data_IF_384843567262
#
_entry.id   IF_384843567262
#
_cell.length_a   1.000
_cell.length_b   1.000
_cell.length_c   1.000
_cell.angle_alpha   90.00
_cell.angle_beta   90.00
_cell.angle_gamma   90.00
#
_symmetry.space_group_name_H-M   'P 1'
#
loop_
_entity.id
_entity.type
_entity.pdbx_description
1 polymer ?
#
# COMPACT_ATOMS: atom_id res chain seq x y z
N UNK A 1 5.18 30.88 4.40
CA UNK A 1 4.12 30.25 4.71
C UNK A 1 3.61 29.35 5.56
N UNK A 2 2.99 28.93 7.01
CA UNK A 2 3.16 28.43 7.78
C UNK A 2 2.59 26.76 7.71
N UNK A 3 3.50 26.30 7.39
CA UNK A 3 3.04 24.44 7.68
C UNK A 3 1.81 24.82 8.46
N UNK A 4 0.58 24.51 8.25
CA UNK A 4 -0.63 23.63 9.18
C UNK A 4 -0.02 22.43 9.74
N UNK A 5 0.70 21.76 10.73
CA UNK A 5 0.70 20.56 11.01
C UNK A 5 -0.66 19.52 10.68
N UNK A 6 -0.77 18.66 9.81
CA UNK A 6 -1.72 18.24 9.62
C UNK A 6 -2.12 17.12 10.64
N UNK A 7 -3.57 17.46 11.51
CA UNK A 7 -3.89 17.19 12.72
C UNK A 7 -4.19 15.50 12.23
N UNK A 8 -4.25 14.47 12.96
CA UNK A 8 -4.24 13.19 13.15
C UNK A 8 -5.68 13.06 12.81
N UNK A 9 -6.30 12.25 11.95
CA UNK A 9 -8.01 11.71 11.41
C UNK A 9 -8.49 11.33 13.53
N UNK A 10 -9.55 12.08 13.34
CA UNK A 10 -10.70 11.84 14.56
C UNK A 10 -10.64 10.16 14.00
N UNK A 11 -10.89 9.49 15.32
CA UNK A 11 -11.74 7.50 15.25
C UNK A 11 -12.67 7.34 15.54
N UNK A 12 -13.79 7.68 14.29
CA UNK A 12 -15.01 7.81 13.82
C UNK A 12 -15.39 6.93 12.78
N UNK A 13 -16.33 6.58 12.70
CA UNK A 13 -17.15 5.92 11.75
C UNK A 13 -16.84 6.66 10.03
N UNK A 14 -17.14 7.94 10.33
CA UNK A 14 -16.31 8.22 8.90
C UNK A 14 -14.67 8.60 8.50
N UNK A 15 -14.43 8.15 9.48
CA UNK A 15 -12.71 7.66 8.81
C UNK A 15 -12.64 6.56 9.06
N UNK A 16 -13.06 5.34 9.73
CA UNK A 16 -13.21 4.19 9.19
C UNK A 16 -13.58 3.71 8.18
N UNK A 17 -15.01 4.72 7.43
CA UNK A 17 -15.28 4.46 5.98
C UNK A 17 -13.91 5.51 4.91
N UNK A 18 -13.37 6.25 5.24
CA UNK A 18 -12.45 6.89 4.61
C UNK A 18 -11.07 5.94 4.36
N UNK A 19 -11.02 5.39 5.58
CA UNK A 19 -9.37 4.26 5.66
C UNK A 19 -9.82 3.42 4.34
N UNK A 20 -11.16 2.42 4.63
CA UNK A 20 -11.47 1.88 3.76
C UNK A 20 -12.19 1.76 2.15
N UNK A 21 -12.44 2.96 2.05
CA UNK A 21 -12.60 3.38 0.79
C UNK A 21 -10.98 3.74 -0.29
N UNK A 22 -10.59 4.50 0.66
CA UNK A 22 -8.47 4.69 0.04
C UNK A 22 -8.05 3.63 -0.04
N UNK A 23 -8.10 2.47 0.91
CA UNK A 23 -7.35 1.05 0.71
C UNK A 23 -7.96 0.20 -0.47
N UNK A 24 -9.32 0.36 -0.48
CA UNK A 24 -10.30 -0.49 -1.57
C UNK A 24 -9.78 0.03 -2.66
N UNK A 25 -9.99 1.53 -3.03
CA UNK A 25 -9.39 1.83 -4.32
C UNK A 25 -7.76 1.85 -4.89
N UNK A 26 -6.98 2.09 -3.94
CA UNK A 26 -5.73 2.06 -4.31
C UNK A 26 -5.18 0.40 -4.09
N UNK A 27 -5.91 -0.74 -3.91
CA UNK A 27 -6.05 -2.29 -3.89
C UNK A 27 -6.57 -2.38 -5.46
N UNK A 28 -7.63 -1.97 -5.65
CA UNK A 28 -8.09 -2.38 -7.27
C UNK A 28 -7.02 -1.71 -7.80
N UNK A 29 -6.39 -0.60 -7.77
CA UNK A 29 -5.61 0.06 -8.61
C UNK A 29 -4.09 -0.74 -8.75
N UNK A 30 -3.50 -0.81 -7.97
CA UNK A 30 -2.30 -2.21 -7.56
C UNK A 30 -2.56 -3.27 -8.25
N UNK A 31 -3.90 -4.38 -8.26
CA UNK A 31 -4.07 -5.28 -8.88
C UNK A 31 -4.08 -5.05 -10.35
N UNK A 32 -5.09 -4.02 -10.87
CA UNK A 32 -5.39 -3.59 -12.49
C UNK A 32 -4.09 -3.29 -12.99
N UNK A 33 -2.56 -2.54 -12.06
CA UNK A 33 -1.40 -2.70 -12.43
C UNK A 33 -0.77 -3.55 -12.27
N UNK A 34 -0.50 -4.87 -11.37
CA UNK A 34 0.09 -5.81 -11.37
C UNK A 34 -0.21 -6.96 -12.19
N UNK A 35 -1.46 -7.19 -12.13
CA UNK A 35 -2.14 -8.36 -12.88
C UNK A 35 -2.69 -8.72 -14.11
N UNK A 36 -2.82 -7.26 -14.92
CA UNK A 36 -3.49 -6.86 -15.84
C UNK A 36 -2.76 -6.39 -16.68
N UNK A 37 -2.32 -4.88 -16.49
CA UNK A 37 -1.47 -4.17 -17.30
C UNK A 37 -0.09 -4.41 -17.48
N UNK A 38 0.57 -4.78 -16.21
CA UNK A 38 2.08 -5.49 -16.57
C UNK A 38 2.10 -6.39 -17.59
N UNK A 39 1.47 -7.82 -16.85
CA UNK A 39 1.63 -8.86 -18.29
C UNK A 39 1.06 -8.09 -19.84
N UNK A 40 0.19 -7.68 -19.71
CA UNK A 40 -0.21 -6.97 -21.20
C UNK A 40 0.82 -6.24 -21.70
N UNK A 41 1.39 -5.49 -21.48
CA UNK A 41 3.20 -4.67 -21.85
C UNK A 41 4.14 -5.32 -21.63
N UNK A 42 3.89 -7.17 -21.66
CA UNK A 42 5.52 -8.02 -21.29
C UNK A 42 6.02 -8.18 -20.20
N UNK A 43 5.34 -7.09 -19.12
CA UNK A 43 5.90 -7.31 -18.05
C UNK A 43 5.70 -8.73 -17.11
N UNK A 44 6.09 -8.89 -16.02
CA UNK A 44 6.30 -9.71 -15.12
C UNK A 44 4.78 -9.28 -14.89
N UNK A 45 4.06 -10.72 -13.76
CA UNK A 45 2.38 -10.87 -13.83
C UNK A 45 3.01 -10.40 -12.02
N UNK A 46 2.44 -9.58 -10.68
CA UNK A 46 1.88 -10.04 -9.66
C UNK A 46 1.29 -11.10 -9.30
N UNK A 47 1.90 -12.02 -8.58
CA UNK A 47 1.10 -12.88 -8.11
C UNK A 47 1.31 -12.72 -6.27
N UNK A 48 1.00 -11.57 -5.61
CA UNK A 48 1.14 -11.12 -4.36
C UNK A 48 0.84 -12.11 -3.45
N UNK A 49 0.26 -13.10 -3.71
CA UNK A 49 -0.51 -14.45 -2.34
C UNK A 49 0.54 -15.35 -2.43
N UNK A 50 1.50 -15.75 -3.01
CA UNK A 50 2.84 -16.56 -2.73
C UNK A 50 3.79 -15.82 -1.44
N UNK A 51 3.76 -14.54 -1.39
CA UNK A 51 4.93 -14.10 -0.76
C UNK A 51 4.67 -13.70 0.83
N UNK A 52 2.76 -13.26 1.07
CA UNK A 52 1.86 -13.45 2.03
C UNK A 52 1.91 -14.92 2.79
N UNK A 53 2.10 -15.94 1.81
CA UNK A 53 2.04 -17.25 2.27
C UNK A 53 3.37 -17.55 2.55
N UNK A 54 4.21 -17.17 2.55
CA UNK A 54 5.75 -17.58 2.27
C UNK A 54 5.62 -16.55 3.99
N UNK A 55 5.84 -15.77 4.28
CA UNK A 55 5.32 -14.77 5.39
C UNK A 55 4.82 -15.37 6.05
N UNK A 56 3.90 -15.78 6.27
CA UNK A 56 2.68 -16.98 7.48
C UNK A 56 3.65 -17.65 7.70
N UNK A 57 4.33 -18.96 6.37
CA UNK A 57 4.29 -20.23 7.13
C UNK A 57 6.23 -19.68 7.76
N UNK A 58 6.73 -18.82 7.32
CA UNK A 58 7.86 -18.72 8.11
C UNK A 58 7.31 -18.36 10.09
N UNK A 59 6.18 -17.63 10.05
CA UNK A 59 6.05 -17.48 11.58
C UNK A 59 5.36 -18.99 12.19
N UNK A 60 5.29 -20.30 11.27
CA UNK A 60 4.20 -21.25 11.72
C UNK A 60 2.98 -21.29 11.71
N UNK A 61 2.46 -19.83 10.96
CA UNK A 61 0.81 -19.81 10.94
C UNK A 61 -0.04 -20.39 9.25
N UNK A 62 -1.34 -20.69 9.90
CA UNK A 62 -1.40 -21.05 8.45
C UNK A 62 -1.42 -20.27 7.10
N UNK A 63 -0.92 -20.92 6.46
CA UNK A 63 -0.67 -20.20 4.63
C UNK A 63 -1.01 -20.83 3.63
N UNK A 64 -2.13 -21.32 3.76
CA UNK A 64 -3.42 -21.78 2.31
C UNK A 64 -3.65 -20.61 1.71
N UNK A 65 -4.09 -20.69 0.91
CA UNK A 65 -4.52 -19.57 -0.08
C UNK A 65 -5.36 -18.36 0.26
N UNK A 66 -6.47 -19.06 1.42
CA UNK A 66 -6.98 -17.76 1.86
C UNK A 66 -6.66 -17.05 3.08
N UNK A 67 -5.58 -17.65 3.33
CA UNK A 67 -4.71 -16.90 4.52
C UNK A 67 -3.56 -16.06 3.99
N UNK A 68 -3.02 -16.41 3.29
CA UNK A 68 -2.67 -15.30 2.13
C UNK A 68 -3.07 -14.14 1.54
N UNK A 69 -4.57 -14.40 0.79
CA UNK A 69 -5.93 -13.29 0.35
C UNK A 69 -6.10 -12.55 1.37
N UNK A 70 -6.40 -13.59 2.79
CA UNK A 70 -6.90 -12.52 3.77
C UNK A 70 -5.49 -11.96 4.13
N UNK A 71 -4.36 -11.84 4.44
CA UNK A 71 -2.90 -11.21 4.95
C UNK A 71 -2.93 -9.97 3.69
N UNK A 72 -2.38 -10.29 2.50
CA UNK A 72 -2.20 -9.13 1.64
C UNK A 72 -3.56 -8.38 1.26
N UNK A 73 -4.92 -8.93 0.56
CA UNK A 73 -5.72 -8.00 0.39
C UNK A 73 -6.30 -7.26 1.28
N UNK A 74 -7.09 -7.85 2.62
CA UNK A 74 -7.49 -7.59 3.78
C UNK A 74 -6.66 -6.49 4.78
N UNK A 75 -5.91 -7.55 5.47
CA UNK A 75 -4.98 -7.14 6.57
C UNK A 75 -4.03 -6.16 5.99
N UNK A 76 -3.37 -6.13 5.12
CA UNK A 76 -2.14 -5.20 4.80
C UNK A 76 -2.91 -3.99 3.99
N UNK A 77 -3.29 -4.37 2.78
CA UNK A 77 -4.21 -3.72 0.81
C UNK A 77 -5.15 -3.01 1.53
N UNK A 78 -6.09 -3.21 2.37
CA UNK A 78 -7.24 -2.34 3.09
C UNK A 78 -7.11 -2.22 4.07
N UNK A 79 -6.17 -2.06 5.13
CA UNK A 79 -6.30 -1.62 6.36
C UNK A 79 -5.07 -1.09 6.79
N UNK A 80 -4.05 -1.67 6.83
CA UNK A 80 -2.88 -1.61 7.34
C UNK A 80 -2.18 -0.34 6.44
N UNK A 81 -2.13 -0.29 5.71
CA UNK A 81 -1.17 0.28 4.61
C UNK A 81 -2.38 1.98 4.08
N UNK A 82 -3.62 2.04 4.14
CA UNK A 82 -4.43 3.84 4.55
C UNK A 82 -3.95 3.75 5.81
N UNK A 83 -4.19 3.24 6.55
CA UNK A 83 -3.84 3.60 8.26
C UNK A 83 -2.30 4.10 8.02
N UNK A 84 -1.39 3.62 7.73
CA UNK A 84 0.13 3.86 7.80
C UNK A 84 0.27 5.43 7.06
N UNK A 85 -0.31 5.22 5.94
CA UNK A 85 -0.54 6.46 5.10
C UNK A 85 -1.26 7.93 6.14
N UNK A 86 -2.28 7.94 6.74
CA UNK A 86 -3.15 8.22 7.25
C UNK A 86 -2.74 8.86 8.60
N UNK A 87 -2.59 7.79 9.18
CA UNK A 87 -1.81 8.20 10.82
C UNK A 87 -0.39 8.49 10.70
N UNK A 88 0.32 7.79 9.70
CA UNK A 88 1.83 7.97 10.11
C UNK A 88 2.50 9.20 8.67
N UNK A 89 2.71 8.30 7.89
CA UNK A 89 3.27 9.20 6.72
C UNK A 89 2.63 10.39 6.26
N UNK A 90 1.55 10.69 6.18
CA UNK A 90 1.16 12.16 5.91
C UNK A 90 1.33 13.35 6.98
N UNK A 91 1.17 12.99 8.18
CA UNK A 91 1.00 14.26 9.50
C UNK A 91 2.36 14.43 9.36
N UNK A 92 3.86 13.18 8.92
CA UNK A 92 4.93 13.61 9.00
C UNK A 92 5.42 13.99 7.94
N UNK A 93 5.37 14.07 6.75
CA UNK A 93 5.40 14.08 5.27
C UNK A 93 5.20 16.04 5.04
N UNK A 94 4.05 15.91 5.29
CA UNK A 94 3.05 17.46 5.03
C UNK A 94 3.77 18.42 6.16
N UNK A 95 4.95 18.37 7.55
CA UNK A 95 5.67 18.94 8.09
C UNK A 95 6.97 19.49 7.47
N UNK A 96 7.10 18.56 6.64
CA UNK A 96 8.05 18.79 5.16
C UNK A 96 7.43 19.88 4.07
N UNK A 97 6.42 20.22 4.04
CA UNK A 97 5.68 20.77 2.88
C UNK A 97 5.53 20.06 1.83
N UNK A 98 5.72 18.93 1.81
CA UNK A 98 5.66 17.57 0.69
C UNK A 98 3.83 17.32 0.35
N UNK A 99 3.58 17.76 -0.68
CA UNK A 99 2.28 17.72 -1.48
C UNK A 99 1.77 16.16 -1.09
N UNK A 100 0.25 16.19 -1.12
CA UNK A 100 -0.54 14.58 -1.10
C UNK A 100 0.58 13.31 -1.70
N UNK A 101 0.22 14.07 -3.71
CA UNK A 101 0.64 13.16 -4.48
C UNK A 101 2.43 12.64 -4.36
N UNK A 102 3.05 13.68 -4.16
CA UNK A 102 4.59 13.36 -3.94
C UNK A 102 4.60 12.28 -2.46
N UNK A 103 3.88 12.94 -1.52
CA UNK A 103 3.82 12.04 -0.24
C UNK A 103 3.54 10.55 -0.46
N UNK A 104 2.32 10.58 -1.30
CA UNK A 104 1.80 8.97 -2.06
C UNK A 104 2.59 8.23 -2.10
N UNK A 105 3.64 8.89 -3.14
CA UNK A 105 4.37 8.17 -4.43
C UNK A 105 5.48 7.88 -3.33
N UNK A 106 6.23 8.88 -1.90
CA UNK A 106 7.38 8.17 -1.25
C UNK A 106 6.75 7.76 -0.53
N UNK A 107 5.60 7.57 -0.08
CA UNK A 107 4.96 6.09 0.89
C UNK A 107 4.64 5.16 0.34
N UNK A 108 4.18 4.87 -1.23
CA UNK A 108 4.36 3.49 -1.90
C UNK A 108 5.39 3.27 -1.95
N UNK A 109 6.58 3.75 -2.43
CA UNK A 109 8.03 3.58 -2.22
C UNK A 109 8.61 2.85 -1.15
N UNK A 110 8.16 3.51 -0.07
CA UNK A 110 8.41 2.90 1.12
C UNK A 110 8.04 1.71 1.42
N UNK A 111 6.24 1.38 0.86
CA UNK A 111 5.72 0.68 1.16
C UNK A 111 6.59 -0.83 0.70
N UNK A 112 6.85 -0.40 -0.49
CA UNK A 112 7.93 -1.27 -1.46
C UNK A 112 9.01 -2.19 -0.89
N UNK A 113 10.08 -1.05 -0.01
CA UNK A 113 10.92 -1.44 0.62
C UNK A 113 10.71 -2.01 1.33
N UNK A 114 9.51 -1.82 2.03
CA UNK A 114 9.16 -2.93 3.38
C UNK A 114 8.15 -4.18 2.71
N UNK A 115 7.39 -4.10 1.86
CA UNK A 115 6.68 -5.47 1.77
C UNK A 115 7.53 -6.14 0.96
N UNK A 116 8.18 -5.88 -0.24
CA UNK A 116 9.17 -6.86 -1.08
C UNK A 116 10.73 -6.96 -0.21
N UNK A 117 11.22 -6.10 0.00
CA UNK A 117 12.60 -5.96 0.44
C UNK A 117 12.61 -6.63 2.11
N UNK A 118 11.16 -5.81 2.95
CA UNK A 118 11.62 -6.81 4.49
C UNK A 118 10.67 -8.02 4.65
N UNK A 119 9.36 -7.97 4.21
CA UNK A 119 8.88 -9.46 4.02
C UNK A 119 9.65 -10.26 3.21
N UNK A 120 10.27 -10.54 2.43
CA UNK A 120 11.49 -11.41 1.87
C UNK A 120 12.12 -11.77 2.73
N UNK A 121 12.83 -11.65 3.21
CA UNK A 121 13.99 -11.32 4.31
C UNK A 121 13.23 -11.79 5.20
N UNK A 122 12.14 -12.10 5.86
CA UNK A 122 11.59 -12.17 7.03
C UNK A 122 11.15 -13.86 6.61
N UNK A 123 10.72 -14.06 5.52
CA UNK A 123 9.86 -15.16 4.71
C UNK A 123 11.62 -16.12 4.45
N UNK A 124 12.72 -16.05 4.46
CA UNK A 124 13.53 -16.53 4.27
C UNK A 124 13.75 -16.63 2.66
N UNK A 125 13.33 -15.96 2.07
CA UNK A 125 13.42 -15.42 0.62
C UNK A 125 14.68 -14.35 0.08
N UNK A 126 14.92 -14.89 -1.11
CA UNK A 126 15.98 -13.76 -1.42
C UNK A 126 15.36 -12.08 -1.73
N UNK A 127 16.17 -11.14 -0.75
CA UNK A 127 16.26 -9.90 -0.73
C UNK A 127 15.63 -9.33 -1.91
N UNK A 128 14.83 -8.78 -2.25
CA UNK A 128 14.02 -7.89 -3.21
C UNK A 128 14.03 -8.93 -4.35
N UNK A 129 13.59 -10.64 -3.94
CA UNK A 129 13.50 -11.33 -5.08
C UNK A 129 14.32 -11.23 -6.01
N UNK A 130 16.08 -11.21 -5.64
CA UNK A 130 16.92 -11.20 -6.23
C UNK A 130 16.70 -9.91 -7.60
N UNK A 131 16.01 -8.63 -7.39
CA UNK A 131 15.58 -7.94 -8.35
C UNK A 131 15.25 -8.27 -9.40
N UNK A 132 14.57 -9.28 -9.78
CA UNK A 132 13.73 -9.83 -10.81
C UNK A 132 12.58 -8.70 -11.33
N UNK A 133 12.06 -9.20 -12.50
CA UNK A 133 11.08 -8.53 -12.85
C UNK A 133 9.93 -8.13 -11.98
N UNK A 134 9.78 -8.90 -11.16
CA UNK A 134 8.31 -8.66 -9.85
C UNK A 134 8.87 -7.73 -9.21
N UNK A 135 10.19 -7.57 -8.91
CA UNK A 135 10.01 -6.33 -7.75
C UNK A 135 10.23 -4.97 -8.45
N UNK A 136 10.72 -4.58 -9.86
CA UNK A 136 10.55 -3.52 -9.78
C UNK A 136 8.66 -3.25 -10.87
N UNK A 137 7.80 -4.12 -11.51
CA UNK A 137 6.76 -4.39 -10.82
C UNK A 137 6.00 -3.63 -9.43
N UNK A 138 6.19 -4.57 -8.46
CA UNK A 138 5.68 -4.04 -7.46
C UNK A 138 5.94 -2.75 -7.22
N UNK A 139 7.57 -2.30 -7.65
CA UNK A 139 7.92 -0.53 -6.91
C UNK A 139 6.77 0.06 -7.49
N UNK A 140 6.21 0.16 -8.69
CA UNK A 140 5.73 0.85 -9.75
C UNK A 140 3.73 0.59 -8.81
N UNK A 141 3.55 -0.61 -8.44
CA UNK A 141 2.61 -1.09 -7.85
C UNK A 141 2.37 -0.26 -6.79
N UNK A 142 3.28 -0.05 -5.86
CA UNK A 142 3.31 0.30 -4.24
C UNK A 142 3.01 1.84 -4.42
N UNK A 143 3.78 1.88 -5.66
CA UNK A 143 4.13 3.50 -5.66
C UNK A 143 2.50 4.15 -6.34
N UNK A 144 2.12 3.67 -7.14
CA UNK A 144 0.11 3.56 -7.43
C UNK A 144 -0.37 3.35 -6.34
N UNK A 145 -0.97 3.03 -5.62
CA UNK A 145 -0.99 2.35 -4.29
C UNK A 145 -1.02 3.76 -3.16
N UNK A 146 -0.23 4.03 -3.16
CA UNK A 146 0.38 5.38 -2.57
C UNK A 146 -0.27 6.57 -3.11
N UNK A 147 -0.23 6.41 -3.99
CA UNK A 147 -0.68 8.13 -4.56
C UNK A 147 -2.12 7.89 -4.72
N UNK A 148 -2.97 6.77 -5.37
CA UNK A 148 -4.19 6.15 -5.14
C UNK A 148 -4.67 6.54 -3.75
N UNK A 149 -4.42 5.81 -2.61
CA UNK A 149 -5.01 5.87 -1.59
C UNK A 149 -5.20 7.34 -1.09
N UNK A 150 -3.73 8.03 -1.21
CA UNK A 150 -3.47 9.77 -1.11
C UNK A 150 -4.60 10.68 -1.90
N UNK A 151 -4.52 10.55 -2.87
CA UNK A 151 -6.00 11.15 -3.60
C UNK A 151 -7.44 11.03 -3.42
N UNK A 152 -7.30 9.66 -2.98
CA UNK A 152 -9.41 9.15 -2.65
C UNK A 152 -9.53 9.65 -1.47
N UNK A 153 -8.74 9.76 -0.63
CA UNK A 153 -8.43 10.43 1.17
C UNK A 153 -8.92 11.62 0.81
N UNK A 154 -7.83 12.55 -0.33
CA UNK A 154 -8.34 13.77 -0.29
C UNK A 154 -9.97 14.15 -0.78
N UNK A 155 -10.10 13.88 -2.31
CA UNK A 155 -11.39 13.82 -2.59
C UNK A 155 -13.01 13.41 -1.65
N UNK A 156 -12.77 12.46 -1.31
CA UNK A 156 -13.41 12.02 0.15
C UNK A 156 -13.63 12.99 1.32
N UNK A 157 -12.42 13.98 1.17
CA UNK A 157 -12.56 15.19 2.35
C UNK A 157 -12.90 16.37 1.75
N UNK A 158 -13.10 16.44 0.31
CA UNK A 158 -13.61 17.56 -0.37
C UNK A 158 -15.10 17.39 -0.69
N UNK A 159 -15.85 16.22 -0.63
CA UNK A 159 -17.25 15.60 -1.00
C UNK A 159 -17.82 16.71 0.77
N UNK A 160 -17.42 16.60 1.31
CA UNK A 160 -17.58 17.09 2.92
C UNK A 160 -17.89 18.45 3.03
N UNK A 161 -16.90 19.09 2.67
CA UNK A 161 -17.12 20.50 2.98
C UNK A 161 -17.91 20.94 1.28
N UNK A 162 -18.66 20.52 1.03
CA UNK A 162 -19.74 21.03 0.42
C UNK A 162 -21.39 20.65 0.80
#
# INVERSE_FOLDING_TARGET
MTSKSAALPALNGHTILLLLISGSTATIAFDLWGQWLSPALGWASLAPIGLSRSLLGAFGLPNGDPAGNLMHLFLVGLVAYPVGWFYIARPILTRFGIGETLGGAIYGAALWVFAIGGVTAVAGLPLFLNFTGITWVALIGHTLYGIVAALTGIYLKGLRVR
#
